data_IF_746354185383
#
_entry.id   IF_746354185383
#
_cell.length_a   1.000
_cell.length_b   1.000
_cell.length_c   1.000
_cell.angle_alpha   90.00
_cell.angle_beta   90.00
_cell.angle_gamma   90.00
#
_symmetry.space_group_name_H-M   'P 1'
#
loop_
_entity.id
_entity.type
_entity.pdbx_description
1 polymer ?
#
# COMPACT_ATOMS: atom_id res chain seq x y z
N UNK A 1 23.74 -27.59 -34.67
CA UNK A 1 23.04 -26.71 -35.40
C UNK A 1 22.73 -25.48 -34.22
N UNK A 2 22.81 -24.51 -34.55
CA UNK A 2 22.78 -22.94 -33.20
C UNK A 2 21.14 -22.50 -34.07
N UNK A 3 19.99 -23.12 -33.32
CA UNK A 3 18.52 -22.74 -33.56
C UNK A 3 18.75 -21.52 -33.90
N UNK A 4 18.33 -20.73 -35.41
CA UNK A 4 17.86 -19.58 -36.00
C UNK A 4 16.91 -19.15 -35.81
N UNK A 5 15.59 -20.09 -34.56
CA UNK A 5 14.65 -19.39 -34.20
C UNK A 5 14.86 -18.29 -32.51
N UNK A 6 16.03 -19.03 -31.98
CA UNK A 6 16.34 -18.27 -30.88
C UNK A 6 16.78 -16.93 -31.07
N UNK A 7 17.11 -16.32 -32.10
CA UNK A 7 17.67 -15.03 -32.37
C UNK A 7 16.33 -14.16 -32.78
N UNK A 8 15.14 -14.90 -33.09
CA UNK A 8 13.91 -13.94 -34.26
C UNK A 8 13.06 -13.71 -32.58
N UNK A 9 12.96 -14.92 -31.75
CA UNK A 9 12.06 -15.34 -30.26
C UNK A 9 12.60 -13.44 -29.53
N UNK A 10 13.80 -13.51 -29.28
CA UNK A 10 14.77 -12.78 -28.69
C UNK A 10 14.85 -10.95 -29.00
N UNK A 11 14.44 -11.00 -29.93
CA UNK A 11 14.48 -9.69 -31.29
C UNK A 11 13.02 -9.13 -30.92
N UNK A 12 11.65 -10.33 -30.77
CA UNK A 12 10.67 -9.87 -31.02
C UNK A 12 10.10 -10.03 -28.99
N UNK A 13 10.65 -10.40 -28.32
CA UNK A 13 10.93 -10.39 -26.61
C UNK A 13 11.30 -8.83 -26.05
N UNK A 14 12.17 -9.01 -26.73
CA UNK A 14 13.30 -7.32 -26.66
C UNK A 14 12.55 -5.82 -26.90
N UNK A 15 11.81 -6.07 -28.23
CA UNK A 15 10.81 -5.26 -28.78
C UNK A 15 9.81 -4.98 -28.04
N UNK A 16 9.13 -6.48 -27.82
CA UNK A 16 7.64 -6.14 -26.56
C UNK A 16 8.21 -5.18 -25.25
N UNK A 17 9.22 -6.11 -24.85
CA UNK A 17 9.59 -5.39 -23.54
C UNK A 17 9.80 -3.70 -23.59
N UNK A 18 10.89 -3.18 -24.55
CA UNK A 18 11.20 -1.59 -25.13
C UNK A 18 9.67 -1.45 -25.27
N UNK A 19 9.22 -1.18 -25.71
CA UNK A 19 7.59 -0.68 -25.99
C UNK A 19 6.99 -0.65 -25.08
N UNK A 20 6.69 -1.73 -24.18
CA UNK A 20 6.09 -1.76 -22.91
C UNK A 20 7.13 -0.21 -21.87
N UNK A 21 8.09 -1.00 -21.97
CA UNK A 21 9.02 0.28 -21.11
C UNK A 21 8.37 1.58 -21.34
N UNK A 22 8.78 1.96 -22.59
CA UNK A 22 8.52 2.97 -23.22
C UNK A 22 7.05 3.70 -22.88
N UNK A 23 5.90 3.27 -22.97
CA UNK A 23 4.58 3.16 -23.16
C UNK A 23 4.36 3.57 -21.34
N UNK A 24 5.20 2.90 -20.39
CA UNK A 24 5.29 3.41 -19.10
C UNK A 24 5.70 4.21 -18.68
N UNK A 25 7.29 4.84 -19.25
CA UNK A 25 8.10 5.98 -18.67
C UNK A 25 7.72 7.04 -19.26
N UNK A 26 6.98 6.89 -20.16
CA UNK A 26 6.90 7.96 -21.58
C UNK A 26 5.61 9.39 -20.42
N UNK A 27 4.35 8.58 -20.29
CA UNK A 27 3.31 9.61 -19.69
C UNK A 27 4.21 9.78 -17.82
N UNK A 28 4.97 9.28 -17.08
CA UNK A 28 5.58 9.23 -16.32
C UNK A 28 6.16 10.49 -16.31
N UNK A 29 7.50 10.50 -16.92
CA UNK A 29 8.30 11.35 -17.14
C UNK A 29 7.59 12.44 -17.72
N UNK A 30 6.48 12.56 -18.53
CA UNK A 30 5.72 13.62 -18.63
C UNK A 30 4.94 14.69 -17.77
N UNK A 31 4.18 13.67 -16.71
CA UNK A 31 4.02 14.18 -15.19
C UNK A 31 5.00 14.79 -14.76
N UNK A 32 5.97 14.60 -15.00
CA UNK A 32 7.38 15.47 -14.15
C UNK A 32 7.72 16.66 -15.12
N UNK A 33 7.99 16.70 -15.86
CA UNK A 33 7.74 17.91 -17.18
C UNK A 33 6.68 18.64 -17.04
N UNK A 34 5.86 18.13 -17.09
CA UNK A 34 4.25 19.37 -16.53
C UNK A 34 4.43 19.61 -15.39
N UNK A 35 4.92 19.19 -14.20
CA UNK A 35 5.05 19.80 -12.76
C UNK A 35 5.73 20.74 -12.75
N UNK A 36 6.49 21.18 -14.03
CA UNK A 36 7.80 22.32 -13.78
C UNK A 36 7.28 23.48 -14.99
N UNK A 37 6.30 23.16 -15.71
CA UNK A 37 5.79 23.99 -16.34
C UNK A 37 4.87 25.31 -15.90
N UNK A 38 4.75 26.18 -16.43
CA UNK A 38 3.80 27.11 -16.41
C UNK A 38 2.62 27.08 -16.85
N UNK A 39 1.48 27.55 -16.84
CA UNK A 39 0.04 27.35 -17.20
C UNK A 39 0.03 27.96 -18.80
N UNK A 40 0.70 29.22 -19.14
CA UNK A 40 0.96 29.32 -20.59
C UNK A 40 1.51 28.94 -21.68
N UNK A 41 2.79 28.10 -20.97
CA UNK A 41 3.37 26.80 -21.83
C UNK A 41 2.31 25.63 -21.97
N UNK A 42 1.65 25.58 -20.90
CA UNK A 42 0.89 24.07 -21.16
C UNK A 42 -0.37 24.12 -21.76
N UNK A 43 -1.27 25.42 -21.85
CA UNK A 43 -2.29 25.77 -22.96
C UNK A 43 -1.66 25.67 -24.21
N UNK A 44 0.09 25.94 -24.93
CA UNK A 44 0.17 26.23 -26.03
C UNK A 44 0.60 24.95 -27.00
N UNK A 45 1.31 24.04 -25.97
CA UNK A 45 2.07 22.98 -26.59
C UNK A 45 2.41 21.90 -24.93
N UNK A 46 1.38 21.01 -24.54
CA UNK A 46 1.60 20.41 -23.49
C UNK A 46 3.31 19.31 -23.89
N UNK A 47 3.10 18.86 -24.90
CA UNK A 47 4.66 18.09 -25.40
C UNK A 47 5.75 18.87 -24.96
N UNK A 48 6.08 19.91 -25.52
CA UNK A 48 7.47 20.91 -25.32
C UNK A 48 7.96 20.60 -24.02
N UNK A 49 9.29 20.98 -24.37
CA UNK A 49 10.07 20.79 -22.74
C UNK A 49 9.98 22.36 -22.47
N UNK A 50 10.01 22.46 -20.59
CA UNK A 50 9.80 23.86 -20.33
C UNK A 50 10.47 25.05 -20.60
N UNK A 51 10.35 26.23 -20.93
CA UNK A 51 10.86 26.59 -21.25
C UNK A 51 11.73 27.67 -19.86
N UNK A 52 10.74 28.00 -18.69
CA UNK A 52 11.17 27.89 -17.43
C UNK A 52 10.84 26.86 -16.69
N UNK A 53 11.82 26.67 -15.67
CA UNK A 53 11.52 26.02 -14.34
C UNK A 53 10.97 26.71 -13.40
N UNK A 54 9.15 26.13 -12.92
CA UNK A 54 8.28 27.37 -12.37
C UNK A 54 8.37 26.03 -11.37
N UNK A 55 9.63 26.65 -10.01
CA UNK A 55 9.38 25.82 -8.68
C UNK A 55 7.99 26.24 -7.89
N UNK A 56 7.35 27.43 -8.12
CA UNK A 56 6.67 27.90 -7.48
C UNK A 56 5.19 26.80 -7.69
N UNK A 57 4.45 26.37 -8.78
CA UNK A 57 4.14 25.23 -8.80
C UNK A 57 4.04 24.00 -7.25
N UNK A 58 5.22 24.01 -6.70
CA UNK A 58 5.65 22.65 -5.91
C UNK A 58 5.10 23.16 -4.32
N UNK A 59 5.93 24.68 -3.86
CA UNK A 59 5.16 25.97 -3.27
C UNK A 59 4.15 25.97 -2.89
N UNK A 60 3.03 26.24 -4.02
CA UNK A 60 1.92 26.14 -3.74
C UNK A 60 1.12 24.60 -3.56
N UNK A 61 1.59 23.85 -4.16
CA UNK A 61 1.22 22.30 -3.70
C UNK A 61 1.49 22.25 -2.50
N UNK A 62 2.40 22.36 -1.72
CA UNK A 62 3.10 22.42 -0.27
C UNK A 62 2.05 22.70 0.91
N UNK A 63 1.02 23.46 0.68
CA UNK A 63 -0.56 23.30 1.33
C UNK A 63 -1.21 22.18 1.24
N UNK A 64 -0.41 20.54 0.12
CA UNK A 64 -0.87 19.68 1.07
C UNK A 64 0.11 19.10 1.78
N UNK A 65 0.96 19.90 2.24
CA UNK A 65 2.19 19.16 3.60
C UNK A 65 1.27 18.38 4.45
N UNK A 66 0.01 18.87 5.17
CA UNK A 66 -0.73 18.68 6.18
C UNK A 66 -0.98 16.91 5.40
N UNK A 67 -1.74 16.99 4.54
CA UNK A 67 -2.36 15.85 4.21
C UNK A 67 -1.10 14.62 3.81
N UNK A 68 -0.09 14.78 3.27
CA UNK A 68 1.11 14.71 3.22
C UNK A 68 1.48 13.50 4.56
N UNK A 69 1.40 14.75 5.54
CA UNK A 69 1.68 14.09 7.03
C UNK A 69 0.48 13.20 7.74
N UNK A 70 -0.87 13.66 6.85
CA UNK A 70 -1.63 12.25 7.52
C UNK A 70 -1.90 10.97 6.62
N UNK A 71 -0.87 11.29 5.18
CA UNK A 71 -0.71 9.60 4.71
C UNK A 71 0.33 9.01 5.37
N UNK A 72 1.72 9.77 5.80
CA UNK A 72 2.26 9.08 6.71
C UNK A 72 1.85 8.19 8.01
N UNK A 73 1.08 9.41 8.83
CA UNK A 73 0.49 9.11 9.81
C UNK A 73 -0.45 7.47 9.58
N UNK A 74 -1.23 7.46 8.73
CA UNK A 74 -2.29 6.77 8.67
C UNK A 74 -1.47 5.24 7.87
N UNK A 75 -0.78 5.41 7.17
CA UNK A 75 -0.20 4.32 6.52
C UNK A 75 0.83 3.74 7.52
N UNK A 76 1.73 4.61 8.12
CA UNK A 76 2.55 3.86 9.38
C UNK A 76 2.17 3.32 10.46
N UNK A 77 1.01 3.90 10.94
CA UNK A 77 0.03 3.20 11.80
C UNK A 77 -0.45 2.19 11.71
N UNK A 78 -1.33 2.08 9.57
CA UNK A 78 -2.12 0.89 10.02
C UNK A 78 -0.86 -0.19 9.75
N UNK A 79 0.02 -0.05 9.23
CA UNK A 79 1.26 -0.98 8.76
C UNK A 79 1.71 -1.98 10.50
N UNK A 80 1.98 -0.82 10.85
CA UNK A 80 1.90 -0.92 12.62
C UNK A 80 0.86 -2.51 13.58
N UNK A 81 -0.30 -1.59 13.36
CA UNK A 81 -1.32 -2.24 13.36
C UNK A 81 -1.61 -4.24 13.09
N UNK A 82 -1.83 -3.62 11.38
CA UNK A 82 -1.85 -4.93 10.74
C UNK A 82 -0.49 -6.07 11.31
N UNK A 83 0.82 -5.61 11.08
CA UNK A 83 1.54 -6.76 11.69
C UNK A 83 1.75 -7.08 13.03
N UNK A 84 1.90 -6.24 13.99
CA UNK A 84 1.33 -6.85 15.43
C UNK A 84 0.50 -7.77 15.78
N UNK A 85 -0.89 -7.17 14.77
CA UNK A 85 -1.69 -8.84 14.80
C UNK A 85 -1.79 -9.61 13.61
N UNK A 86 -1.59 -8.94 12.69
CA UNK A 86 -1.66 -10.84 11.37
C UNK A 86 -0.29 -11.26 11.54
N UNK A 87 0.78 -10.94 11.98
CA UNK A 87 2.00 -11.52 12.35
C UNK A 87 1.89 -13.03 13.04
N UNK A 88 1.63 -12.91 14.50
CA UNK A 88 1.32 -14.33 15.44
C UNK A 88 0.04 -14.86 15.44
N UNK A 89 -1.15 -13.66 14.72
CA UNK A 89 -2.12 -15.28 14.16
C UNK A 89 -1.78 -16.02 12.97
N UNK A 90 -1.17 -15.78 12.15
CA UNK A 90 -0.42 -16.19 10.51
C UNK A 90 0.42 -17.57 11.12
N UNK A 91 1.45 -17.18 12.27
CA UNK A 91 2.06 -17.94 12.97
C UNK A 91 1.39 -19.23 13.43
N UNK A 92 0.44 -18.78 14.57
CA UNK A 92 -0.37 -19.65 15.33
C UNK A 92 -0.85 -20.57 14.05
N UNK A 93 -1.77 -19.51 12.84
CA UNK A 93 -2.46 -20.91 12.16
C UNK A 93 -1.78 -22.08 11.26
N UNK A 94 -0.45 -21.37 11.12
CA UNK A 94 0.16 -22.27 10.31
C UNK A 94 0.84 -23.49 10.95
N UNK A 95 0.80 -23.17 12.54
CA UNK A 95 2.26 -24.15 12.76
C UNK A 95 1.47 -24.80 14.08
N UNK A 96 0.24 -24.34 15.13
CA UNK A 96 -0.16 -25.01 16.09
C UNK A 96 -1.52 -25.53 15.40
N UNK A 97 -1.83 -26.83 15.65
CA UNK A 97 -3.25 -27.29 15.97
C UNK A 97 -3.95 -27.08 17.12
N UNK A 98 -4.79 -26.60 16.69
CA UNK A 98 -6.15 -26.87 17.77
C UNK A 98 -7.54 -26.59 16.97
N UNK A 99 -8.54 -26.94 17.96
CA UNK A 99 -9.93 -27.28 17.88
C UNK A 99 -10.04 -26.09 16.57
N UNK A 100 -10.28 -24.94 16.90
CA UNK A 100 -10.69 -23.95 15.94
C UNK A 100 -10.02 -23.68 14.73
N UNK A 101 -8.88 -24.45 14.55
CA UNK A 101 -8.15 -23.86 13.69
C UNK A 101 -8.92 -23.88 11.90
N UNK A 102 -9.43 -24.78 11.80
CA UNK A 102 -10.09 -24.95 10.24
C UNK A 102 -11.24 -23.81 10.42
N UNK A 103 -11.60 -23.38 11.20
CA UNK A 103 -12.68 -22.44 11.10
C UNK A 103 -11.89 -20.95 10.74
N UNK A 104 -11.23 -20.93 11.58
CA UNK A 104 -10.20 -19.48 11.36
C UNK A 104 -9.32 -20.01 9.93
N UNK A 105 -9.05 -20.92 9.54
CA UNK A 105 -8.31 -20.53 8.26
C UNK A 105 -9.66 -20.48 7.22
N UNK A 106 -10.57 -20.76 7.55
CA UNK A 106 -11.61 -20.50 6.19
C UNK A 106 -12.29 -19.32 6.41
N UNK A 107 -12.52 -18.79 8.28
CA UNK A 107 -12.68 -17.07 7.92
C UNK A 107 -11.76 -16.13 7.50
N UNK A 108 -10.68 -16.40 7.37
CA UNK A 108 -9.60 -15.55 6.93
C UNK A 108 -9.51 -15.75 4.96
N UNK A 109 -10.04 -16.92 4.40
CA UNK A 109 -9.88 -17.60 3.86
C UNK A 109 -11.10 -16.43 2.73
N UNK A 110 -12.42 -16.58 3.16
CA UNK A 110 -13.64 -15.71 2.73
C UNK A 110 -13.04 -14.26 2.64
N UNK A 111 -12.51 -13.87 3.50
CA UNK A 111 -11.90 -12.35 3.62
C UNK A 111 -11.55 -12.04 2.52
N UNK A 112 -10.70 -12.73 2.09
CA UNK A 112 -9.87 -12.63 0.91
C UNK A 112 -10.95 -12.06 -0.63
N UNK A 113 -12.39 -12.40 -0.57
CA UNK A 113 -12.79 -12.00 -1.42
C UNK A 113 -13.97 -11.65 -1.43
N UNK A 114 -13.83 -10.36 -0.01
CA UNK A 114 -13.87 -9.16 0.16
C UNK A 114 -13.79 -7.83 -0.30
N UNK A 115 -13.52 -7.54 -1.14
CA UNK A 115 -13.26 -6.30 -2.05
C UNK A 115 -13.60 -5.22 -0.71
N UNK A 116 -12.62 -4.69 -0.61
CA UNK A 116 -12.70 -3.39 0.43
C UNK A 116 -13.73 -2.39 0.36
N UNK A 117 -13.41 -1.97 -1.05
CA UNK A 117 -14.61 -1.09 -1.71
C UNK A 117 -16.10 -0.93 -2.25
N UNK A 118 -16.52 -2.25 -1.76
CA UNK A 118 -17.72 -2.33 -1.29
C UNK A 118 -18.45 -2.45 -0.03
N UNK A 119 -17.79 -2.77 1.15
CA UNK A 119 -17.98 -2.47 2.40
C UNK A 119 -17.59 -1.13 2.70
N UNK A 120 -17.26 -0.09 1.80
CA UNK A 120 -16.81 1.21 2.88
C UNK A 120 -18.41 1.79 3.18
N UNK A 121 -19.49 1.76 2.86
CA UNK A 121 -21.02 2.35 2.86
C UNK A 121 -21.09 1.26 4.20
N UNK A 122 -21.26 0.03 4.34
CA UNK A 122 -21.36 -0.65 5.71
C UNK A 122 -20.96 -0.38 6.59
N UNK A 123 -19.38 0.13 6.93
CA UNK A 123 -18.46 0.51 7.76
C UNK A 123 -18.59 1.90 8.22
N UNK A 124 -18.99 2.76 7.23
CA UNK A 124 -19.00 4.33 7.47
C UNK A 124 -20.58 3.99 8.44
N UNK A 125 -21.57 3.41 7.81
CA UNK A 125 -22.57 3.46 8.74
C UNK A 125 -22.90 2.92 10.22
N UNK A 126 -21.80 1.90 9.89
CA UNK A 126 -21.52 1.44 11.65
C UNK A 126 -20.60 2.26 12.31
N UNK A 127 -20.06 3.03 12.25
CA UNK A 127 -19.13 4.02 12.61
C UNK A 127 -20.05 5.29 13.29
N UNK A 128 -20.92 5.77 12.05
CA UNK A 128 -21.52 6.84 12.11
C UNK A 128 -22.22 6.67 13.16
N UNK A 129 -23.36 5.15 13.26
CA UNK A 129 -24.16 4.78 14.61
C UNK A 129 -23.07 4.93 16.22
N UNK A 130 -22.05 4.40 15.81
CA UNK A 130 -21.16 4.53 17.02
C UNK A 130 -20.96 5.46 17.11
N UNK A 131 -21.25 6.94 16.81
CA UNK A 131 -20.98 7.97 16.49
C UNK A 131 -22.20 9.07 17.48
N UNK A 132 -23.42 8.48 16.64
CA UNK A 132 -23.84 8.87 17.00
C UNK A 132 -24.41 8.56 18.67
N UNK A 133 -24.30 7.32 19.39
CA UNK A 133 -24.38 6.61 20.81
C UNK A 133 -23.30 7.62 21.48
N UNK A 134 -22.00 7.88 21.03
CA UNK A 134 -21.15 8.56 21.56
C UNK A 134 -21.22 10.03 21.93
N UNK A 135 -22.12 10.96 20.84
CA UNK A 135 -21.93 12.29 20.56
C UNK A 135 -23.49 12.31 21.82
N UNK A 136 -24.62 11.40 22.11
CA UNK A 136 -25.46 11.44 22.88
C UNK A 136 -24.99 11.11 24.73
N UNK A 137 -23.73 10.97 24.39
CA UNK A 137 -23.41 10.12 25.70
C UNK A 137 -21.79 11.12 26.24
N UNK A 138 -21.31 11.64 25.41
CA UNK A 138 -20.19 12.50 25.47
C UNK A 138 -20.07 13.75 24.82
N UNK A 139 -21.13 14.25 24.06
CA UNK A 139 -21.04 15.42 23.45
C UNK A 139 -20.09 15.27 22.27
N UNK A 140 -19.99 14.48 21.49
CA UNK A 140 -18.72 14.42 20.65
C UNK A 140 -18.35 12.89 20.03
N UNK A 141 -18.98 12.93 18.47
CA UNK A 141 -18.31 11.85 17.97
C UNK A 141 -16.72 11.34 17.99
N UNK A 142 -16.22 10.19 17.80
CA UNK A 142 -14.65 9.58 17.94
C UNK A 142 -14.58 8.94 17.03
N UNK A 143 -15.20 8.17 16.22
CA UNK A 143 -15.07 7.80 14.84
C UNK A 143 -15.09 8.14 13.24
N UNK A 144 -15.88 9.16 13.10
CA UNK A 144 -15.36 9.68 12.09
C UNK A 144 -14.85 10.57 12.15
N UNK A 145 -13.81 10.94 10.84
CA UNK A 145 -13.01 12.29 10.98
C UNK A 145 -11.68 12.26 11.74
N UNK A 146 -11.39 10.45 12.10
CA UNK A 146 -10.41 10.36 12.91
C UNK A 146 -9.30 9.34 12.60
N UNK A 147 -7.89 9.69 12.39
CA UNK A 147 -7.11 9.03 11.55
C UNK A 147 -6.64 7.71 12.08
N UNK A 148 -6.76 7.41 13.20
CA UNK A 148 -7.10 6.49 14.14
C UNK A 148 -7.96 5.39 13.77
N UNK A 149 -9.08 6.10 13.51
CA UNK A 149 -10.58 4.74 13.48
C UNK A 149 -9.70 4.84 11.98
N UNK A 150 -9.54 5.67 10.73
CA UNK A 150 -9.27 5.27 9.57
C UNK A 150 -8.06 4.21 9.58
N UNK A 151 -6.94 4.84 10.22
CA UNK A 151 -5.38 3.37 9.72
C UNK A 151 -6.20 1.71 10.67
N UNK A 152 -7.24 2.13 11.69
CA UNK A 152 -7.82 0.73 12.13
C UNK A 152 -8.50 -0.31 11.31
N UNK A 153 -9.26 0.72 10.67
CA UNK A 153 -10.46 0.05 9.28
C UNK A 153 -9.00 -0.39 8.08
N UNK A 154 -8.29 0.52 7.82
CA UNK A 154 -7.16 -0.29 6.76
C UNK A 154 -6.64 -1.20 7.11
N UNK A 155 -5.84 -1.26 8.53
CA UNK A 155 -5.49 -2.96 8.95
C UNK A 155 -6.35 -3.63 9.19
N UNK A 156 -7.90 -3.20 9.57
CA UNK A 156 -8.71 -4.68 9.83
C UNK A 156 -8.87 -5.44 8.27
N UNK A 157 -9.39 -4.95 7.25
CA UNK A 157 -9.83 -4.91 5.86
C UNK A 157 -8.18 -5.59 5.26
N UNK A 158 -7.12 -5.46 5.69
CA UNK A 158 -5.90 -5.56 5.12
C UNK A 158 -5.33 -7.20 5.78
N UNK A 159 -5.94 -7.44 6.90
CA UNK A 159 -5.93 -8.59 7.98
C UNK A 159 -5.93 -10.31 7.19
N UNK A 160 -6.72 -10.15 6.45
CA UNK A 160 -7.32 -11.38 5.46
C UNK A 160 -6.21 -12.09 4.73
N UNK A 161 -5.83 -11.24 3.70
CA UNK A 161 -4.38 -11.25 3.00
C UNK A 161 -3.24 -11.34 3.30
N UNK A 162 -3.20 -10.30 4.36
CA UNK A 162 -1.50 -10.65 4.96
C UNK A 162 -1.66 -11.77 6.07
N UNK A 163 -2.54 -12.43 6.96
CA UNK A 163 -2.64 -13.48 7.45
C UNK A 163 -2.40 -14.89 6.67
N UNK A 164 -2.99 -14.62 5.28
CA UNK A 164 -2.96 -15.87 4.31
C UNK A 164 -1.49 -15.82 3.87
N UNK A 165 -1.23 -14.73 3.46
CA UNK A 165 0.03 -14.88 2.84
C UNK A 165 1.80 -14.83 3.86
N UNK A 166 1.09 -14.80 5.19
CA UNK A 166 2.21 -15.21 5.95
C UNK A 166 2.19 -16.45 6.39
N UNK A 167 1.02 -16.95 6.53
CA UNK A 167 0.47 -18.55 7.02
C UNK A 167 1.07 -19.29 6.34
N UNK A 168 1.18 -19.31 4.69
CA UNK A 168 1.74 -20.32 3.93
C UNK A 168 3.07 -20.01 3.88
N UNK A 169 3.46 -18.96 4.14
CA UNK A 169 4.92 -18.92 4.05
C UNK A 169 5.79 -19.66 5.57
N UNK A 170 5.01 -19.14 6.30
CA UNK A 170 6.03 -20.20 7.19
C UNK A 170 6.00 -21.94 7.83
N UNK A 171 4.33 -21.87 6.53
CA UNK A 171 4.50 -23.28 6.31
C UNK A 171 5.74 -24.12 5.53
N UNK A 172 6.13 -23.09 4.77
CA UNK A 172 7.45 -23.54 3.82
C UNK A 172 8.53 -23.63 4.89
N UNK A 173 8.16 -23.40 5.87
CA UNK A 173 9.77 -23.14 7.33
C UNK A 173 10.09 -24.25 7.73
N UNK A 174 11.07 -25.24 7.57
CA UNK A 174 11.47 -26.32 8.56
C UNK A 174 11.17 -26.31 10.13
N UNK A 175 10.79 -27.33 10.28
CA UNK A 175 9.94 -27.95 11.53
C UNK A 175 11.47 -27.66 12.60
N UNK A 176 12.54 -28.29 11.95
CA UNK A 176 13.93 -28.17 12.78
C UNK A 176 14.38 -27.08 13.50
N UNK A 177 13.90 -25.72 13.03
CA UNK A 177 14.13 -24.56 13.85
C UNK A 177 13.51 -24.56 15.31
N UNK A 178 11.86 -24.82 15.06
CA UNK A 178 11.38 -24.86 16.43
C UNK A 178 11.95 -25.96 17.35
N UNK A 179 12.24 -26.90 16.92
CA UNK A 179 12.01 -28.34 17.67
C UNK A 179 14.38 -27.79 18.19
N UNK A 180 15.16 -27.07 17.40
CA UNK A 180 16.20 -26.67 18.04
C UNK A 180 16.19 -25.62 18.66
N UNK A 181 15.35 -24.65 18.72
CA UNK A 181 14.97 -23.25 19.91
C UNK A 181 14.54 -24.22 21.36
N UNK A 182 13.33 -25.26 20.99
CA UNK A 182 12.88 -25.93 21.84
C UNK A 182 14.51 -26.75 22.82
N UNK A 183 14.97 -27.37 22.20
CA UNK A 183 15.70 -27.83 22.70
C UNK A 183 16.47 -27.49 23.67
N UNK A 184 16.87 -26.39 23.34
CA UNK A 184 17.78 -24.68 24.06
C UNK A 184 17.14 -24.34 24.93
N UNK A 185 15.97 -24.80 25.08
CA UNK A 185 14.82 -24.13 26.49
C UNK A 185 14.45 -23.06 26.28
N UNK A 186 14.31 -22.73 24.95
CA UNK A 186 13.50 -21.52 24.17
C UNK A 186 11.73 -21.61 24.34
N UNK A 187 11.22 -20.87 25.06
CA UNK A 187 9.30 -21.02 25.09
C UNK A 187 8.69 -20.46 23.67
N UNK A 188 7.60 -21.02 23.39
CA UNK A 188 6.76 -20.66 22.48
C UNK A 188 6.87 -18.94 22.02
N UNK A 189 6.91 -18.39 22.97
CA UNK A 189 6.99 -16.59 22.90
C UNK A 189 8.44 -16.21 22.27
N UNK A 190 9.42 -17.06 22.78
CA UNK A 190 10.95 -16.93 22.37
C UNK A 190 11.01 -17.41 21.11
N UNK A 191 10.83 -18.46 20.61
CA UNK A 191 10.96 -19.02 19.59
C UNK A 191 10.33 -18.47 18.46
N UNK A 192 9.01 -17.81 18.49
CA UNK A 192 8.56 -17.10 17.77
C UNK A 192 9.09 -15.46 17.00
N UNK A 193 9.49 -14.95 18.32
CA UNK A 193 10.28 -13.62 18.18
C UNK A 193 11.51 -13.57 17.69
N UNK A 194 12.32 -14.47 18.14
CA UNK A 194 13.81 -14.55 18.10
C UNK A 194 13.92 -15.77 16.99
N UNK A 195 13.60 -16.45 16.13
CA UNK A 195 13.46 -17.25 15.30
C UNK A 195 12.58 -17.50 14.34
N UNK A 196 11.62 -17.72 14.53
CA UNK A 196 10.72 -17.59 13.43
C UNK A 196 10.39 -16.43 12.73
N UNK A 197 9.83 -15.48 13.57
CA UNK A 197 9.69 -14.26 12.76
C UNK A 197 11.02 -13.18 11.67
N UNK A 198 12.15 -13.33 12.06
CA UNK A 198 13.48 -13.23 11.63
C UNK A 198 13.41 -14.13 10.43
N UNK A 199 13.36 -14.96 10.45
CA UNK A 199 12.84 -16.17 9.27
C UNK A 199 12.06 -15.80 8.14
N UNK A 200 10.94 -15.56 8.43
CA UNK A 200 9.87 -14.98 8.03
C UNK A 200 10.25 -13.62 7.46
N UNK A 201 10.77 -12.59 7.83
CA UNK A 201 11.56 -11.16 7.01
C UNK A 201 11.18 -11.15 5.86
N UNK A 202 12.25 -12.07 4.44
CA UNK A 202 11.26 -11.96 3.66
C UNK A 202 9.62 -11.95 3.15
N UNK A 203 8.74 -12.48 3.90
CA UNK A 203 7.61 -12.34 3.30
C UNK A 203 6.72 -11.42 4.45
N UNK A 204 7.44 -10.94 5.53
CA UNK A 204 7.08 -9.79 6.09
C UNK A 204 7.54 -8.78 5.36
N UNK A 205 8.47 -8.38 4.48
CA UNK A 205 8.92 -7.15 4.09
C UNK A 205 7.93 -7.38 2.81
N UNK A 206 7.94 -8.30 1.76
CA UNK A 206 6.67 -8.37 0.87
C UNK A 206 5.15 -7.98 1.00
N UNK A 207 4.81 -8.35 2.18
CA UNK A 207 3.57 -8.01 2.72
C UNK A 207 3.64 -6.28 3.28
N UNK A 208 4.14 -6.04 3.94
CA UNK A 208 4.61 -4.21 4.25
C UNK A 208 4.29 -3.74 3.11
N UNK A 209 5.34 -4.03 1.88
CA UNK A 209 5.26 -3.44 1.01
C UNK A 209 3.85 -3.28 -0.07
N UNK A 210 3.11 -4.82 0.02
CA UNK A 210 1.86 -4.55 -0.59
C UNK A 210 0.90 -3.79 -0.10
N UNK A 211 0.65 -3.55 1.67
CA UNK A 211 -0.19 -2.80 2.21
C UNK A 211 0.32 -1.33 1.88
N UNK A 212 1.28 -1.36 2.12
CA UNK A 212 1.76 0.01 2.00
C UNK A 212 1.35 0.63 0.46
N UNK A 213 1.75 0.10 -0.53
CA UNK A 213 1.42 0.12 -1.97
C UNK A 213 -0.40 0.51 -1.83
N UNK A 214 -1.14 -0.70 -1.00
CA UNK A 214 -3.18 -0.19 -0.80
C UNK A 214 -3.40 1.15 0.09
N UNK A 215 -2.76 1.25 1.42
CA UNK A 215 -2.61 1.97 1.96
C UNK A 215 -2.41 3.46 1.20
N UNK A 216 -1.29 3.56 1.06
CA UNK A 216 -0.91 5.32 0.36
C UNK A 216 -1.84 5.52 -0.96
N UNK A 217 -2.30 4.60 -1.73
CA UNK A 217 -3.06 4.80 -3.04
C UNK A 217 -4.41 5.12 -2.46
N UNK A 218 -4.89 4.33 -1.02
CA UNK A 218 -6.80 4.70 -0.73
C UNK A 218 -7.30 5.60 -0.83
N UNK A 219 -8.14 6.04 -1.45
CA UNK A 219 -8.88 7.61 -1.14
C UNK A 219 -10.28 7.31 -1.37
N UNK A 220 -10.94 5.58 -1.44
CA UNK A 220 -12.14 5.76 -1.15
C UNK A 220 -12.97 5.84 0.32
N UNK A 221 -12.11 5.34 0.81
CA UNK A 221 -12.44 4.98 2.33
C UNK A 221 -11.92 6.05 3.34
N UNK A 222 -10.79 7.01 2.66
CA UNK A 222 -10.19 8.05 3.42
C UNK A 222 -11.33 9.22 2.81
N UNK A 223 -12.09 9.41 1.84
CA UNK A 223 -12.84 10.45 1.07
C UNK A 223 -14.02 10.20 2.26
N UNK A 224 -14.56 9.10 2.55
CA UNK A 224 -15.72 8.36 3.30
C UNK A 224 -15.72 8.66 4.76
N UNK A 225 -14.89 8.18 5.17
CA UNK A 225 -14.94 8.12 7.06
C UNK A 225 -14.16 9.47 7.06
N UNK A 226 -13.10 10.49 6.12
CA UNK A 226 -12.93 12.00 6.48
C UNK A 226 -13.49 13.34 6.44
N UNK A 227 -14.30 13.14 6.18
CA UNK A 227 -15.37 14.20 5.59
C UNK A 227 -14.49 15.55 5.78
N UNK A 228 -14.20 16.10 7.14
CA UNK A 228 -13.59 17.55 7.45
C UNK A 228 -12.11 17.03 6.99
N UNK A 229 -11.50 17.76 7.23
CA UNK A 229 -10.05 18.73 7.04
C UNK A 229 -8.99 18.08 7.15
N UNK A 230 -8.94 16.84 7.56
CA UNK A 230 -7.73 15.61 8.31
C UNK A 230 -7.47 15.11 7.26
N UNK A 231 -7.76 15.55 6.03
CA UNK A 231 -7.84 14.42 4.55
C UNK A 231 -6.21 13.87 4.31
N UNK A 232 -6.13 12.59 3.56
CA UNK A 232 -5.04 12.32 3.42
C UNK A 232 -4.76 12.82 1.94
N UNK A 233 -3.41 12.27 1.66
CA UNK A 233 -3.13 12.99 0.63
C UNK A 233 -3.32 12.58 -0.80
N UNK A 234 -3.64 11.48 -0.90
CA UNK A 234 -5.05 11.02 -2.77
C UNK A 234 -6.09 11.87 -2.14
N UNK A 235 -6.74 12.19 -1.19
CA UNK A 235 -8.11 13.01 -1.05
C UNK A 235 -7.64 14.38 -1.20
N UNK A 236 -6.29 15.06 -0.63
CA UNK A 236 -5.82 16.22 -1.02
C UNK A 236 -5.69 16.39 -2.32
N UNK A 237 -5.09 15.65 -3.11
CA UNK A 237 -5.19 15.99 -4.64
C UNK A 237 -6.50 16.01 -5.54
N UNK A 238 -7.37 15.07 -4.54
CA UNK A 238 -8.47 15.10 -5.82
C UNK A 238 -9.15 16.12 -5.44
N UNK A 239 -9.43 16.89 -4.19
CA UNK A 239 -9.97 18.52 -4.23
C UNK A 239 -9.33 19.50 -4.78
N UNK A 240 -7.64 19.30 -4.87
CA UNK A 240 -6.67 20.36 -5.71
C UNK A 240 -7.44 19.83 -7.07
N UNK A 241 -7.72 18.98 -7.28
CA UNK A 241 -7.96 18.78 -9.08
C UNK A 241 -9.50 19.25 -9.37
N UNK A 242 -10.23 19.27 -8.12
CA UNK A 242 -11.38 19.65 -8.33
C UNK A 242 -11.58 21.15 -8.14
N UNK A 243 -10.54 22.11 -7.49
CA UNK A 243 -10.69 23.42 -7.28
C UNK A 243 -9.47 23.70 -8.68
N UNK A 244 -8.90 23.25 -9.62
CA UNK A 244 -7.96 23.22 -10.24
C UNK A 244 -8.94 23.65 -12.05
N UNK A 245 -9.98 22.82 -11.57
CA UNK A 245 -10.88 23.06 -13.06
C UNK A 245 -11.42 24.28 -13.41
N UNK A 246 -11.53 24.64 -12.26
CA UNK A 246 -12.09 26.48 -11.59
C UNK A 246 -10.94 27.26 -12.17
N UNK A 247 -10.17 27.15 -11.64
CA UNK A 247 -8.83 27.89 -11.62
C UNK A 247 -7.79 27.45 -12.93
N UNK A 248 -7.37 26.46 -13.71
CA UNK A 248 -7.02 26.42 -14.34
C UNK A 248 -5.25 26.41 -14.18
N UNK A 249 -5.21 25.80 -13.19
CA UNK A 249 -3.56 25.89 -12.89
C UNK A 249 -3.19 24.65 -12.76
N UNK A 250 -2.10 24.04 -14.06
CA UNK A 250 -2.37 22.29 -13.96
C UNK A 250 -0.94 22.28 -13.67
N UNK A 251 0.07 23.00 -13.69
CA UNK A 251 1.66 22.57 -13.22
C UNK A 251 1.44 22.66 -12.16
N UNK A 252 0.42 23.42 -10.82
CA UNK A 252 0.15 23.05 -10.01
C UNK A 252 -0.25 21.61 -9.21
N UNK A 253 -1.23 20.77 -10.45
CA UNK A 253 -2.04 19.97 -10.44
C UNK A 253 -0.87 18.96 -10.56
N UNK A 254 0.01 18.88 -11.33
CA UNK A 254 0.91 17.77 -11.61
C UNK A 254 1.67 17.33 -10.59
N UNK A 255 2.13 19.01 -9.94
CA UNK A 255 3.32 19.25 -8.94
C UNK A 255 2.85 18.19 -8.20
N UNK A 256 1.56 18.37 -7.32
CA UNK A 256 0.57 17.97 -6.45
C UNK A 256 0.69 15.89 -6.59
N UNK A 257 0.56 15.52 -8.41
CA UNK A 257 0.83 14.66 -8.48
C UNK A 257 2.15 13.75 -7.98
N UNK A 258 2.69 14.65 -8.69
CA UNK A 258 4.23 13.90 -8.41
C UNK A 258 4.53 13.75 -6.81
N UNK A 259 4.13 14.50 -5.93
CA UNK A 259 4.52 14.82 -4.72
C UNK A 259 3.39 13.18 -4.07
N UNK A 260 2.36 12.72 -4.75
CA UNK A 260 1.77 11.51 -4.34
C UNK A 260 2.56 9.89 -5.19
N UNK A 261 3.57 10.39 -5.84
CA UNK A 261 3.97 9.52 -6.80
C UNK A 261 5.35 9.19 -5.91
N UNK A 262 6.36 10.33 -5.37
CA UNK A 262 7.53 9.95 -4.98
C UNK A 262 7.60 9.03 -3.83
N UNK A 263 6.73 9.02 -2.80
CA UNK A 263 7.22 7.52 -2.19
C UNK A 263 6.87 6.21 -2.42
N UNK A 264 6.36 6.38 -3.49
CA UNK A 264 5.66 5.57 -4.18
C UNK A 264 7.20 4.47 -4.96
N UNK A 265 7.29 5.99 -5.73
CA UNK A 265 8.81 5.43 -6.84
C UNK A 265 9.87 5.20 -5.63
N UNK A 266 10.11 5.63 -4.62
CA UNK A 266 11.19 5.78 -3.74
C UNK A 266 11.22 4.36 -3.36
N UNK A 267 10.21 4.09 -2.67
CA UNK A 267 9.94 2.47 -2.46
C UNK A 267 9.65 1.58 -2.84
N UNK A 268 9.22 1.45 -4.07
CA UNK A 268 9.66 0.95 -5.39
C UNK A 268 11.22 0.39 -5.28
N UNK A 269 11.61 1.59 -5.46
CA UNK A 269 13.27 1.53 -6.15
C UNK A 269 14.06 0.41 -4.68
N UNK A 270 14.29 1.46 -3.61
CA UNK A 270 14.43 0.65 -2.65
C UNK A 270 14.20 -1.10 -1.97
N UNK A 271 12.65 -1.15 -2.75
CA UNK A 271 12.78 -3.13 -2.26
C UNK A 271 12.25 -4.01 -3.50
N UNK A 272 12.34 -3.27 -4.80
CA UNK A 272 12.21 -3.99 -6.04
C UNK A 272 13.49 -5.28 -5.90
N UNK A 273 14.33 -5.56 -5.27
CA UNK A 273 15.91 -6.78 -5.04
C UNK A 273 14.78 -7.65 -3.96
N UNK A 274 14.34 -7.20 -3.49
CA UNK A 274 13.45 -7.84 -2.44
C UNK A 274 12.26 -8.68 -2.86
N UNK A 275 12.06 -8.19 -3.66
CA UNK A 275 10.27 -8.66 -4.34
C UNK A 275 10.89 -9.41 -5.37
N UNK A 276 11.73 -9.33 -5.85
CA UNK A 276 12.32 -10.37 -7.44
C UNK A 276 12.82 -11.64 -6.08
N UNK A 277 13.56 -11.47 -5.45
CA UNK A 277 14.10 -12.97 -4.85
C UNK A 277 12.96 -13.00 -4.07
N UNK A 278 12.05 -12.83 -2.79
CA UNK A 278 10.66 -13.32 -2.44
C UNK A 278 10.13 -14.43 -3.31
N UNK A 279 9.57 -13.61 -4.54
CA UNK A 279 9.00 -14.30 -5.35
C UNK A 279 9.52 -15.69 -5.92
N UNK A 280 11.03 -16.15 -6.58
CA UNK A 280 11.48 -17.07 -6.26
C UNK A 280 11.49 -18.02 -5.81
N UNK A 281 11.55 -17.24 -4.42
CA UNK A 281 11.68 -19.20 -3.57
C UNK A 281 10.40 -19.48 -3.45
N UNK A 282 9.28 -19.16 -3.76
CA UNK A 282 8.13 -18.99 -4.09
C UNK A 282 7.69 -20.71 -5.20
N UNK A 283 8.32 -20.55 -6.38
CA UNK A 283 8.26 -20.75 -7.84
C UNK A 283 9.23 -21.51 -7.78
N UNK A 284 10.03 -22.42 -7.35
CA UNK A 284 10.75 -23.34 -7.93
C UNK A 284 10.74 -24.59 -6.56
N UNK A 285 9.44 -25.66 -7.42
CA UNK A 285 9.37 -26.41 -6.80
C UNK A 285 8.50 -27.30 -8.30
N UNK A 286 9.30 -27.38 -9.28
CA UNK A 286 9.04 -28.11 -10.77
C UNK A 286 10.02 -28.99 -11.11
#
# INVERSE_FOLDING_TARGET
>A
MKNKHTGLYKVFVYVVLITLAVVIAVPIAWVFLASVKGNAEFYGNPWTLPKAIHWENFTSAAGMGRYLGNSVFVTALSLILLIIIALPAAYVLARFRFVSQRFWNWFFMLGLFINANYIVVPIFLMLLGGDSFFQKTLGHGIFLNNLWMLSLVYAATALPFTVYLLSNYFRTLPASFEEAAYIDGAGYFTTFLKVMAPMARPSIITVILFNFLSFWNEYIMALTLIPGDNKTLPVGLLNLSAAQKSAQNYGQLYAGLVIVMLPTLILYILVQKQLTEGMTVGGVKG
#
